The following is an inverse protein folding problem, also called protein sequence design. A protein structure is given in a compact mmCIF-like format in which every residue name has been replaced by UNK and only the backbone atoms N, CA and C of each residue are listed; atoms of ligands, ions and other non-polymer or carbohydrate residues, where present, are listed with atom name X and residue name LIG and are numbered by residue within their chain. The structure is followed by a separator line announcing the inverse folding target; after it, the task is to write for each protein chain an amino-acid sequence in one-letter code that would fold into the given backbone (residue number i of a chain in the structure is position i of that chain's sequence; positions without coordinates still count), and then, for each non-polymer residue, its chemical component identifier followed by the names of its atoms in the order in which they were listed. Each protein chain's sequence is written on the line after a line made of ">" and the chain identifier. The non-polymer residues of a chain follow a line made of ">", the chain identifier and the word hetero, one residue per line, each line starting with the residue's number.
data_IF_285456858145
#
_entry.id   IF_285456858145
#
_cell.length_a   1.000
_cell.length_b   1.000
_cell.length_c   1.000
_cell.angle_alpha   90.00
_cell.angle_beta   90.00
_cell.angle_gamma   90.00
#
_symmetry.space_group_name_H-M   'P 1'
#
loop_
_entity.id
_entity.type
_entity.pdbx_description
1 polymer ?
#
# COMPACT_ATOMS: atom_id res chain seq x y z
N UNK A 1 -12.37 32.98 -8.38
CA UNK A 1 -12.95 31.34 -8.33
C UNK A 1 -14.21 31.21 -7.01
N UNK A 2 -15.17 31.07 -7.75
CA UNK A 2 -16.21 31.24 -6.72
C UNK A 2 -16.27 30.13 -5.82
N UNK A 3 -16.89 30.31 -4.44
CA UNK A 3 -16.82 29.42 -3.53
C UNK A 3 -17.32 27.98 -3.56
N UNK A 4 -18.26 27.85 -4.70
CA UNK A 4 -18.27 26.23 -4.78
C UNK A 4 -16.86 25.62 -5.50
N UNK A 5 -16.31 26.21 -5.88
CA UNK A 5 -15.31 25.85 -6.68
C UNK A 5 -13.87 25.68 -5.72
N UNK A 6 -13.86 26.04 -4.62
CA UNK A 6 -12.84 26.08 -3.39
C UNK A 6 -13.70 24.87 -2.73
N UNK A 7 -14.50 24.92 -2.67
CA UNK A 7 -15.03 23.29 -1.76
C UNK A 7 -15.04 22.19 -2.82
N UNK A 8 -15.79 22.42 -3.67
CA UNK A 8 -15.38 21.24 -4.58
C UNK A 8 -13.56 20.76 -4.81
N UNK A 9 -12.91 21.60 -5.20
CA UNK A 9 -11.37 20.86 -5.00
C UNK A 9 -10.57 20.34 -3.23
N UNK A 10 -11.73 21.31 -2.10
CA UNK A 10 -11.01 21.01 -1.00
C UNK A 10 -12.18 19.64 -0.50
N UNK A 11 -13.16 18.81 -1.32
CA UNK A 11 -13.74 18.31 -1.04
C UNK A 11 -13.03 16.62 -1.70
N UNK A 12 -12.82 16.95 -3.26
CA UNK A 12 -11.75 15.77 -3.69
C UNK A 12 -10.72 15.80 -3.40
N UNK A 13 -9.56 16.86 -2.68
CA UNK A 13 -8.64 17.01 -2.19
C UNK A 13 -8.52 16.12 -0.71
N UNK A 14 -9.75 15.95 -0.08
CA UNK A 14 -9.47 15.31 1.15
C UNK A 14 -10.23 13.64 1.21
N UNK A 15 -10.51 13.50 -0.39
CA UNK A 15 -10.77 11.81 -0.66
C UNK A 15 -9.71 11.43 -0.78
N UNK A 16 -8.78 11.87 -2.08
CA UNK A 16 -7.86 11.63 -2.85
C UNK A 16 -6.68 11.31 -1.32
N UNK A 17 -6.42 12.44 -0.26
CA UNK A 17 -5.59 12.41 0.78
C UNK A 17 -5.85 11.40 1.63
N UNK A 18 -7.10 10.92 1.66
CA UNK A 18 -7.28 10.10 2.62
C UNK A 18 -6.51 8.50 1.73
N UNK A 19 -6.67 8.10 0.43
CA UNK A 19 -6.13 6.93 -0.08
C UNK A 19 -4.76 7.24 -0.09
N UNK A 20 -4.29 7.99 -0.70
CA UNK A 20 -2.67 8.59 -0.32
C UNK A 20 -2.20 8.37 1.15
N UNK A 21 -2.97 8.79 2.12
CA UNK A 21 -2.53 8.40 3.44
C UNK A 21 -2.18 7.14 3.89
N UNK A 22 -3.39 6.38 3.02
CA UNK A 22 -3.24 5.08 3.24
C UNK A 22 -1.89 4.49 2.71
N UNK A 23 -1.28 4.90 1.62
CA UNK A 23 -0.04 4.70 0.90
C UNK A 23 1.34 4.71 2.02
N UNK A 24 1.20 6.39 2.32
CA UNK A 24 1.67 6.85 3.34
C UNK A 24 1.60 6.04 4.91
N UNK A 25 0.70 5.94 5.51
CA UNK A 25 1.02 5.15 6.38
C UNK A 25 1.76 3.57 6.28
N UNK A 26 1.40 2.78 5.23
CA UNK A 26 2.74 1.40 4.80
C UNK A 26 3.37 1.64 5.08
N UNK A 27 3.90 2.84 4.27
CA UNK A 27 5.51 3.48 4.61
C UNK A 27 5.75 3.65 5.81
N UNK A 28 4.95 4.52 6.24
CA UNK A 28 5.72 4.79 7.54
C UNK A 28 5.57 4.29 9.18
N UNK A 29 4.94 2.67 8.33
CA UNK A 29 4.46 1.63 9.40
C UNK A 29 5.78 0.66 9.64
N UNK A 30 6.38 0.35 8.20
CA UNK A 30 7.68 0.09 7.87
C UNK A 30 8.89 0.86 8.09
N UNK A 31 8.69 1.71 7.89
CA UNK A 31 9.63 2.99 8.32
C UNK A 31 9.87 3.15 9.74
N UNK A 32 9.11 2.87 10.66
CA UNK A 32 8.89 3.59 11.86
C UNK A 32 9.40 2.52 12.64
N UNK A 33 9.27 1.38 12.44
CA UNK A 33 9.46 -0.27 12.68
C UNK A 33 11.23 -0.59 12.41
N UNK A 34 11.81 -0.40 11.52
CA UNK A 34 13.25 -1.15 11.16
C UNK A 34 14.32 0.55 10.78
N UNK A 35 13.45 2.05 10.83
CA UNK A 35 14.49 2.55 10.18
C UNK A 35 14.90 2.61 8.53
N UNK A 36 14.13 1.85 8.12
CA UNK A 36 14.40 1.45 6.65
C UNK A 36 13.53 1.74 5.60
N UNK A 37 14.13 3.36 4.66
CA UNK A 37 13.20 3.59 3.43
C UNK A 37 12.77 2.56 2.44
N UNK A 38 12.04 2.23 2.29
CA UNK A 38 11.53 0.96 1.27
C UNK A 38 11.11 1.94 -0.18
N UNK A 39 11.83 1.78 -0.62
CA UNK A 39 12.32 2.82 -2.49
C UNK A 39 11.34 1.89 -3.39
N UNK A 40 11.50 0.32 -2.98
CA UNK A 40 10.31 -0.27 -4.10
C UNK A 40 8.74 -0.27 -3.77
N UNK A 41 8.30 0.97 -2.26
CA UNK A 41 6.94 0.82 -2.08
C UNK A 41 5.82 1.37 -3.50
N UNK A 42 5.92 2.45 -3.96
CA UNK A 42 5.46 2.38 -5.12
C UNK A 42 4.84 1.46 -5.95
N UNK A 43 6.30 0.42 -6.10
CA UNK A 43 6.00 -0.55 -7.09
C UNK A 43 5.13 -2.01 -6.42
N UNK A 44 5.28 -1.44 -4.75
CA UNK A 44 3.91 -2.66 -4.50
C UNK A 44 2.78 -2.20 -4.97
N UNK A 45 1.99 -0.93 -5.13
CA UNK A 45 0.46 -0.32 -5.53
C UNK A 45 0.42 -0.36 -7.17
N UNK A 46 1.76 -0.45 -7.58
CA UNK A 46 1.76 -1.16 -9.05
C UNK A 46 1.36 -2.17 -8.92
N UNK A 47 1.87 -3.08 -8.43
CA UNK A 47 1.39 -5.10 -8.36
C UNK A 47 0.06 -5.03 -7.89
N UNK A 48 -0.60 -4.20 -7.05
CA UNK A 48 -1.48 -4.51 -6.12
C UNK A 48 -2.81 -4.01 -7.47
N UNK A 49 -2.40 -3.12 -8.34
CA UNK A 49 -3.48 -2.28 -9.52
C UNK A 49 -3.50 -3.74 -10.82
N UNK A 50 -1.95 -4.02 -10.43
CA UNK A 50 -2.33 -4.96 -12.10
C UNK A 50 -2.88 -6.64 -11.14
N UNK A 51 -2.85 -6.62 -9.82
CA UNK A 51 -3.40 -7.75 -9.48
C UNK A 51 -5.12 -7.74 -9.79
N UNK A 52 -5.55 -6.29 -9.29
CA UNK A 52 -6.95 -6.14 -9.50
C UNK A 52 -7.79 -6.04 -10.51
N UNK A 53 -6.95 -5.32 -11.61
CA UNK A 53 -7.02 -5.67 -13.04
C UNK A 53 -7.33 -6.94 -13.34
N UNK A 54 -6.32 -7.95 -13.16
CA UNK A 54 -6.56 -9.29 -13.83
C UNK A 54 -7.69 -9.98 -12.90
N UNK A 55 -7.99 -9.62 -11.44
CA UNK A 55 -9.18 -10.57 -10.70
C UNK A 55 -10.32 -9.62 -11.53
N UNK A 56 -10.13 -8.50 -12.02
CA UNK A 56 -11.61 -8.03 -13.00
C UNK A 56 -11.40 -8.96 -14.16
N UNK A 57 -10.50 -8.93 -15.47
CA UNK A 57 -10.69 -9.41 -16.47
C UNK A 57 -10.39 -11.26 -16.10
N UNK A 58 -9.82 -11.93 -15.73
CA UNK A 58 -10.26 -13.04 -15.17
C UNK A 58 -11.68 -13.89 -14.72
N UNK A 59 -11.79 -13.13 -13.55
CA UNK A 59 -13.43 -13.27 -12.50
C UNK A 59 -14.19 -12.08 -12.42
N UNK A 60 -14.28 -11.72 -13.45
CA UNK A 60 -15.22 -10.31 -13.42
C UNK A 60 -15.57 -10.14 -12.20
N UNK A 61 -14.44 -9.76 -11.45
CA UNK A 61 -14.53 -9.52 -10.33
C UNK A 61 -14.30 -8.12 -9.83
N UNK A 62 -15.04 -7.09 -8.99
CA UNK A 62 -15.28 -5.70 -9.25
C UNK A 62 -14.00 -5.34 -7.90
N UNK A 63 -13.27 -4.48 -8.40
CA UNK A 63 -12.19 -3.75 -7.65
C UNK A 63 -12.09 -4.01 -6.02
N UNK A 64 -13.45 -3.59 -5.18
CA UNK A 64 -13.75 -3.33 -4.24
C UNK A 64 -14.21 -4.40 -3.68
N UNK A 65 -14.38 -5.46 -4.42
CA UNK A 65 -14.57 -6.85 -3.65
C UNK A 65 -13.40 -7.44 -3.90
N UNK A 66 -12.29 -7.35 -4.68
CA UNK A 66 -11.13 -7.87 -4.89
C UNK A 66 -9.99 -7.12 -4.16
N UNK A 67 -10.31 -6.07 -3.34
CA UNK A 67 -9.28 -5.12 -2.53
C UNK A 67 -9.12 -5.93 -1.30
N UNK A 68 -9.87 -6.85 -0.63
CA UNK A 68 -9.42 -7.64 0.40
C UNK A 68 -8.58 -8.72 0.41
N UNK A 69 -8.50 -9.24 -0.90
CA UNK A 69 -8.13 -10.48 -1.86
C UNK A 69 -6.71 -10.10 -2.22
N UNK A 70 -6.67 -8.96 -2.41
CA UNK A 70 -5.44 -8.18 -3.08
C UNK A 70 -4.68 -7.85 -1.90
N UNK A 71 -4.99 -7.34 -0.88
CA UNK A 71 -4.66 -6.88 0.19
C UNK A 71 -3.81 -8.02 1.26
N UNK A 72 -4.40 -8.94 0.98
CA UNK A 72 -3.53 -10.58 1.54
C UNK A 72 -2.72 -10.94 0.80
N UNK A 73 -2.68 -10.93 -0.48
CA UNK A 73 -1.51 -11.14 -1.70
C UNK A 73 -0.98 -10.50 -0.92
N UNK A 74 -0.69 -8.91 -1.26
CA UNK A 74 0.00 -8.13 -0.98
C UNK A 74 1.15 -8.53 0.62
N UNK A 75 0.10 -8.59 1.28
CA UNK A 75 0.57 -9.44 2.54
C UNK A 75 1.36 -9.91 2.45
N UNK A 76 1.05 -11.32 2.23
CA UNK A 76 2.59 -12.55 1.90
C UNK A 76 3.39 -12.32 1.15
N UNK A 77 3.09 -11.46 0.22
CA UNK A 77 4.16 -10.98 -0.62
C UNK A 77 5.47 -9.80 -0.13
N UNK A 78 4.72 -8.63 0.65
CA UNK A 78 5.70 -8.16 1.44
C UNK A 78 6.41 -8.97 2.74
N UNK A 79 5.53 -9.87 3.39
CA UNK A 79 6.05 -10.69 4.15
C UNK A 79 7.50 -11.80 3.74
N UNK A 80 7.05 -11.69 2.39
CA UNK A 80 8.23 -12.64 1.60
C UNK A 80 9.31 -12.00 1.09
N UNK A 81 8.95 -10.81 0.47
CA UNK A 81 10.01 -9.60 -0.02
C UNK A 81 11.19 -9.17 1.52
N UNK A 82 10.77 -9.22 2.75
CA UNK A 82 11.33 -8.95 3.88
C UNK A 82 12.17 -10.51 4.01
N UNK A 83 11.84 -11.39 4.26
CA UNK A 83 12.59 -12.37 4.45
C UNK A 83 13.18 -12.97 3.47
N UNK A 84 13.41 -12.53 2.00
CA UNK A 84 14.33 -12.76 1.20
C UNK A 84 15.43 -11.90 1.15
N UNK A 85 15.16 -10.63 0.98
CA UNK A 85 15.67 -9.84 0.43
C UNK A 85 16.36 -8.75 1.83
N UNK A 86 14.99 -7.87 2.33
CA UNK A 86 15.41 -6.69 3.20
C UNK A 86 15.93 -7.30 4.59
N UNK A 87 15.65 -8.25 5.00
CA UNK A 87 16.18 -9.52 6.42
C UNK A 87 18.02 -9.04 6.04
N UNK A 88 18.39 -9.11 5.12
CA UNK A 88 19.93 -9.72 5.37
C UNK A 88 20.44 -8.07 4.66
N UNK A 89 19.85 -7.15 4.05
CA UNK A 89 20.78 -5.76 4.32
C UNK A 89 20.58 -4.94 5.52
N UNK A 90 19.26 -5.42 6.50
CA UNK A 90 19.24 -4.74 7.88
C UNK A 90 20.60 -5.76 8.73
N UNK A 91 20.72 -6.90 8.57
CA UNK A 91 21.94 -7.10 8.95
C UNK A 91 23.41 -6.58 8.75
N UNK A 92 23.62 -6.18 7.44
CA UNK A 92 24.84 -5.51 6.99
C UNK A 92 25.69 -5.54 7.78
N UNK A 93 26.96 -5.32 7.84
CA UNK A 93 27.74 -5.45 9.27
C UNK A 93 28.67 -3.53 9.05
N UNK A 94 28.33 -2.98 7.52
CA UNK A 94 28.79 -2.18 7.14
C UNK A 94 27.70 -1.02 6.42
N UNK A 95 27.53 0.05 6.77
CA UNK A 95 26.72 1.25 5.90
C UNK A 95 25.69 0.24 5.88
N UNK A 96 24.82 -0.18 7.11
CA UNK A 96 23.47 -1.06 6.80
C UNK A 96 22.56 -0.25 6.24
N UNK A 97 22.13 1.14 6.34
CA UNK A 97 21.07 1.76 5.79
C UNK A 97 21.49 2.28 4.21
N UNK A 98 22.62 2.56 3.49
CA UNK A 98 22.85 2.06 2.16
C UNK A 98 22.60 0.85 1.32
N UNK A 99 22.98 -0.24 2.54
CA UNK A 99 22.58 -1.31 1.64
C UNK A 99 21.04 -1.90 1.63
N UNK A 100 20.30 -0.83 2.81
CA UNK A 100 18.91 -0.98 2.82
C UNK A 100 18.60 -0.44 1.59
N UNK A 101 18.80 0.59 1.08
CA UNK A 101 18.17 1.84 0.14
C UNK A 101 19.00 0.95 -1.56
N UNK A 102 20.11 0.72 -1.32
CA UNK A 102 20.43 0.13 -2.85
C UNK A 102 19.58 -1.08 -2.70
N UNK A 103 19.20 -1.89 -2.04
CA UNK A 103 18.74 -3.06 -2.41
C UNK A 103 16.63 -3.27 -2.49
N UNK A 104 16.16 -1.79 -1.45
CA UNK A 104 14.45 -1.61 -1.91
C UNK A 104 14.76 -1.01 -3.57
N UNK A 105 15.65 -0.28 -3.77
CA UNK A 105 15.87 0.67 -5.29
C UNK A 105 15.97 -0.69 -6.36
N UNK A 106 16.83 -1.41 -6.13
CA UNK A 106 17.15 -2.54 -7.11
C UNK A 106 16.02 -3.59 -7.10
N UNK A 107 15.52 -3.49 -5.92
CA UNK A 107 13.56 -3.82 -6.03
C UNK A 107 13.07 -3.61 -6.71
N UNK A 108 12.77 -2.34 -7.20
CA UNK A 108 12.32 -1.19 -7.38
C UNK A 108 12.40 -1.68 -8.64
N UNK A 109 13.77 -1.41 -9.60
CA UNK A 109 13.80 -1.70 -10.88
C UNK A 109 13.32 -2.83 -11.00
N UNK A 110 13.77 -4.17 -10.25
CA UNK A 110 13.46 -5.88 -10.90
C UNK A 110 11.76 -5.08 -10.70
N UNK A 111 11.06 -4.79 -9.96
CA UNK A 111 9.61 -5.59 -10.13
C UNK A 111 8.75 -4.52 -11.23
N UNK A 112 9.48 -3.33 -11.29
CA UNK A 112 9.25 -2.61 -12.66
C UNK A 112 9.63 -3.03 -14.02
N UNK A 113 11.14 -3.39 -13.94
CA UNK A 113 11.18 -4.61 -15.44
C UNK A 113 10.64 -5.67 -15.73
N UNK A 114 10.02 -5.97 -14.48
CA UNK A 114 9.08 -7.83 -14.51
C UNK A 114 7.84 -7.47 -15.52
N UNK A 115 7.58 -5.82 -14.69
CA UNK A 115 6.01 -5.23 -15.05
C UNK A 115 5.97 -4.95 -16.36
N UNK A 116 6.88 -4.46 -16.94
CA UNK A 116 6.88 -4.09 -18.63
C UNK A 116 7.10 -5.18 -19.48
N UNK A 117 8.45 -6.28 -18.43
CA UNK A 117 8.42 -7.30 -19.61
C UNK A 117 7.02 -8.29 -19.93
N UNK A 118 6.74 -8.77 -18.74
CA UNK A 118 5.13 -9.59 -18.68
C UNK A 118 4.15 -9.21 -19.12
N UNK A 119 3.71 -7.58 -18.44
CA UNK A 119 2.64 -6.78 -18.88
C UNK A 119 2.55 -5.88 -20.20
N UNK A 120 3.83 -5.83 -20.85
CA UNK A 120 3.78 -4.70 -21.83
C UNK A 120 3.74 -3.21 -21.18
N UNK A 121 4.51 -2.02 -21.83
CA UNK A 121 4.05 -0.75 -21.10
C UNK A 121 2.77 -0.08 -21.65
N UNK A 122 1.66 -0.62 -22.13
CA UNK A 122 0.65 -0.10 -22.46
C UNK A 122 -0.33 0.07 -21.08
N UNK A 123 -1.07 0.79 -21.51
CA UNK A 123 -1.90 1.84 -20.19
C UNK A 123 -3.52 1.05 -20.36
N UNK A 124 -3.63 0.39 -19.06
CA UNK A 124 -4.93 -0.41 -18.99
C UNK A 124 -5.93 0.48 -18.40
N UNK A 125 -6.75 0.44 -18.16
CA UNK A 125 -8.24 0.44 -17.34
C UNK A 125 -9.61 -0.29 -16.41
N UNK A 126 -10.07 0.00 -15.87
CA UNK A 126 -10.95 -1.34 -15.39
C UNK A 126 -12.15 -0.19 -15.68
N UNK A 127 -12.89 0.29 -16.72
CA UNK A 127 -14.58 1.04 -17.52
C UNK A 127 -15.51 0.82 -16.50
N UNK A 128 -15.78 -0.31 -16.18
CA UNK A 128 -16.72 -0.80 -16.03
C UNK A 128 -16.92 -1.61 -14.39
N UNK A 129 -16.42 -1.07 -13.73
CA UNK A 129 -16.56 -1.83 -12.22
C UNK A 129 -17.84 -0.80 -11.93
N UNK A 130 -18.47 -1.51 -10.58
CA UNK A 130 -19.33 -1.38 -9.99
C UNK A 130 -19.94 0.01 -9.73
N UNK A 131 -19.12 0.98 -9.05
CA UNK A 131 -18.75 2.43 -9.22
C UNK A 131 -18.69 3.29 -9.96
N UNK A 132 -17.67 2.71 -10.89
CA UNK A 132 -17.40 3.33 -11.54
C UNK A 132 -17.79 4.49 -12.84
N UNK A 133 -17.81 5.60 -12.94
CA UNK A 133 -18.09 6.61 -13.68
C UNK A 133 -19.47 7.22 -13.24
N UNK A 134 -19.57 6.49 -11.82
CA UNK A 134 -20.86 7.47 -10.95
C UNK A 134 -20.46 8.07 -10.28
N UNK A 135 -21.02 9.53 -9.64
CA UNK A 135 -20.88 10.69 -9.21
C UNK A 135 -22.06 11.13 -8.46
N UNK A 136 -22.04 11.48 -7.16
CA UNK A 136 -22.82 11.71 -5.93
C UNK A 136 -22.71 13.89 -5.96
N UNK A 137 -23.98 14.02 -6.22
CA UNK A 137 -24.26 15.66 -6.32
C UNK A 137 -24.67 15.74 -4.68
N UNK A 138 -23.85 16.75 -4.00
CA UNK A 138 -24.72 17.05 -3.38
C UNK A 138 -24.45 18.83 -2.72
N UNK A 139 -25.60 19.24 -3.14
CA UNK A 139 -25.36 21.00 -2.65
C UNK A 139 -24.38 21.74 -4.14
N UNK A 140 -24.54 21.04 -5.20
CA UNK A 140 -23.91 21.54 -6.14
C UNK A 140 -22.23 21.09 -6.50
N UNK A 141 -21.93 20.27 -5.28
CA UNK A 141 -20.77 19.94 -5.23
C UNK A 141 -20.67 17.90 -5.81
N UNK A 142 -20.12 17.80 -6.71
CA UNK A 142 -20.07 16.64 -7.20
C UNK A 142 -19.09 15.58 -6.87
N UNK A 143 -19.20 14.89 -6.53
CA UNK A 143 -18.82 13.53 -5.25
C UNK A 143 -18.05 12.49 -6.59
N UNK A 144 -17.31 12.19 -6.86
CA UNK A 144 -16.74 10.44 -7.63
C UNK A 144 -16.97 9.60 -6.19
N UNK A 145 -18.22 8.41 -6.99
CA UNK A 145 -18.30 7.27 -5.86
C UNK A 145 -17.26 6.03 -5.91
N UNK A 146 -16.19 6.57 -6.57
CA UNK A 146 -15.20 5.24 -6.19
C UNK A 146 -14.51 6.08 -5.06
N UNK A 147 -14.14 7.38 -5.08
CA UNK A 147 -12.94 8.20 -4.57
C UNK A 147 -14.05 8.35 -2.57
N UNK A 148 -14.98 8.27 -2.80
CA UNK A 148 -16.16 8.30 -1.61
C UNK A 148 -15.56 6.84 -1.00
N UNK A 149 -15.84 5.77 -1.80
CA UNK A 149 -15.90 4.21 -1.69
C UNK A 149 -14.69 4.02 -1.00
N UNK A 150 -13.61 4.83 -1.62
CA UNK A 150 -11.89 4.73 -0.98
C UNK A 150 -11.66 5.17 -0.08
N UNK A 151 -12.70 6.49 0.18
CA UNK A 151 -12.43 7.44 1.41
C UNK A 151 -12.93 6.73 3.03
N UNK A 152 -14.02 5.67 2.63
CA UNK A 152 -14.77 4.57 3.34
C UNK A 152 -13.41 3.75 3.93
N UNK A 153 -13.35 2.88 3.05
CA UNK A 153 -12.06 1.75 3.35
C UNK A 153 -10.93 2.42 3.86
N UNK A 154 -10.46 2.94 3.49
CA UNK A 154 -9.22 3.85 4.11
C UNK A 154 -9.59 4.20 5.41
N UNK A 155 -10.85 5.25 5.67
CA UNK A 155 -10.75 5.41 7.01
C UNK A 155 -11.06 3.78 7.83
N UNK A 156 -11.77 3.00 7.26
CA UNK A 156 -12.01 1.45 7.87
C UNK A 156 -10.72 0.63 8.50
N UNK A 157 -9.61 0.85 7.37
CA UNK A 157 -8.51 0.33 7.38
C UNK A 157 -7.70 0.75 8.69
N UNK A 158 -7.53 2.38 8.64
CA UNK A 158 -7.26 3.08 9.54
C UNK A 158 -7.21 2.47 10.94
N UNK A 159 -8.81 2.35 10.95
CA UNK A 159 -9.03 2.35 12.13
C UNK A 159 -9.14 0.68 12.79
N UNK A 160 -8.96 -0.31 11.73
CA UNK A 160 -8.55 -1.41 11.94
C UNK A 160 -7.26 -1.49 12.22
N UNK A 161 -6.44 -0.74 11.64
CA UNK A 161 -4.40 -0.89 11.81
C UNK A 161 -4.58 -0.68 13.40
N UNK A 162 -5.42 1.28 13.65
CA UNK A 162 -5.19 1.42 15.30
C UNK A 162 -5.10 0.38 16.18
N UNK A 163 -6.94 -0.50 16.04
CA UNK A 163 -7.07 -1.60 16.74
C UNK A 163 -6.18 -2.22 16.67
N UNK A 164 -5.34 -2.89 15.32
CA UNK A 164 -4.49 -4.20 15.80
C UNK A 164 -3.26 -3.79 16.72
N UNK A 165 -2.91 -2.54 16.34
CA UNK A 165 -1.82 -1.88 17.37
C UNK A 165 -1.98 -2.54 18.55
N UNK A 166 -2.90 -1.49 18.86
CA UNK A 166 -3.05 -1.03 20.34
C UNK A 166 -3.68 -2.47 21.19
N UNK A 167 -4.33 -3.58 20.44
CA UNK A 167 -5.18 -4.27 21.17
C UNK A 167 -4.88 -5.64 21.03
N UNK A 168 -3.55 -6.09 20.24
CA UNK A 168 -3.18 -7.30 20.65
C UNK A 168 -1.85 -7.73 20.61
N UNK A 169 -1.28 -8.66 20.81
CA UNK A 169 0.05 -9.09 21.75
C UNK A 169 1.08 -8.86 20.30
N UNK A 170 0.50 -9.34 19.25
CA UNK A 170 1.70 -8.63 17.93
C UNK A 170 1.90 -7.09 18.09
N UNK A 171 1.11 -6.13 18.02
CA UNK A 171 1.04 -4.79 18.02
C UNK A 171 1.51 -4.32 19.05
N UNK A 172 2.09 -5.22 20.55
CA UNK A 172 2.89 -4.68 21.67
C UNK A 172 3.75 -5.07 21.36
N UNK A 173 4.03 -6.22 20.44
CA UNK A 173 5.58 -6.74 20.27
C UNK A 173 5.99 -5.80 19.17
N UNK A 174 5.35 -5.56 18.19
CA UNK A 174 5.91 -4.51 16.97
C UNK A 174 6.42 -2.98 17.66
N UNK A 175 5.61 -2.45 18.60
CA UNK A 175 5.91 -1.40 19.66
C UNK A 175 7.05 -1.60 20.19
N UNK A 176 7.03 -2.68 21.13
CA UNK A 176 8.40 -3.33 22.07
C UNK A 176 9.75 -3.46 21.38
N UNK A 177 9.81 -4.26 20.02
CA UNK A 177 10.66 -4.30 19.01
C UNK A 177 11.21 -2.71 17.73
N UNK A 178 10.57 -1.88 17.96
CA UNK A 178 10.64 -0.35 17.73
C UNK A 178 11.55 0.24 18.39
N UNK A 179 10.96 0.26 20.07
CA UNK A 179 11.74 0.55 20.79
C UNK A 179 13.27 0.12 21.84
N UNK A 180 13.49 -1.39 21.18
CA UNK A 180 14.74 -1.84 21.22
C UNK A 180 14.65 -3.14 20.62
N UNK A 181 15.18 -3.39 19.85
CA UNK A 181 15.02 -4.59 18.84
C UNK A 181 15.91 -5.71 19.25
N UNK A 182 16.50 -5.48 20.20
CA UNK A 182 18.16 -6.33 20.98
C UNK A 182 17.40 -6.61 22.00
N UNK A 183 16.90 -5.55 23.10
CA UNK A 183 16.16 -6.31 24.44
C UNK A 183 14.69 -6.97 23.82
N UNK A 184 14.07 -7.54 22.81
CA UNK A 184 12.98 -7.90 22.62
C UNK A 184 13.41 -9.38 22.55
N UNK A 185 14.65 -9.51 22.02
CA UNK A 185 14.99 -10.75 21.93
C UNK A 185 15.46 -11.62 23.58
N UNK A 186 15.59 -11.06 24.09
CA UNK A 186 15.96 -11.23 25.86
C UNK A 186 14.74 -12.26 26.15
N UNK A 187 13.58 -11.53 25.86
CA UNK A 187 12.20 -12.01 26.11
C UNK A 187 11.48 -12.80 25.33
N UNK A 188 12.21 -13.20 24.31
CA UNK A 188 11.80 -14.29 23.56
C UNK A 188 10.83 -13.77 22.16
N UNK A 189 11.52 -12.79 21.97
CA UNK A 189 10.62 -11.81 20.34
C UNK A 189 11.14 -12.57 19.39
N UNK A 190 10.68 -13.24 18.48
CA UNK A 190 11.46 -12.88 16.99
C UNK A 190 11.33 -11.69 16.44
N UNK A 191 11.99 -11.24 16.27
CA UNK A 191 12.22 -9.64 15.91
C UNK A 191 11.97 -10.11 14.12
N UNK A 192 12.80 -10.79 13.62
CA UNK A 192 12.14 -11.27 12.50
C UNK A 192 10.99 -11.44 12.07
N UNK A 193 10.01 -12.19 12.69
CA UNK A 193 9.10 -12.49 12.58
C UNK A 193 8.19 -11.16 12.83
N UNK A 194 8.15 -10.27 13.55
CA UNK A 194 7.89 -8.71 13.66
C UNK A 194 8.23 -8.11 12.38
N UNK A 195 9.17 -8.27 12.39
CA UNK A 195 9.64 -7.17 10.81
C UNK A 195 8.99 -7.61 9.74
N UNK A 196 8.42 -8.71 9.59
CA UNK A 196 8.11 -9.92 8.13
C UNK A 196 6.39 -9.28 8.56
N UNK A 197 6.36 -9.27 9.86
CA UNK A 197 4.44 -9.07 9.46
C UNK A 197 4.49 -7.75 9.60
N UNK A 198 5.26 -6.65 9.62
CA UNK A 198 5.25 -5.30 9.70
C UNK A 198 5.24 -4.75 8.72
N UNK A 199 6.14 -5.78 7.14
CA UNK A 199 6.54 -5.20 6.20
C UNK A 199 5.11 -5.98 5.10
N UNK A 200 4.56 -7.09 5.69
CA UNK A 200 3.30 -7.74 4.95
C UNK A 200 2.10 -6.41 4.71
N UNK A 201 2.06 -6.16 6.72
CA UNK A 201 0.89 -4.76 6.65
C UNK A 201 1.01 -3.90 6.03
N UNK A 202 2.45 -3.24 5.79
CA UNK A 202 3.36 -2.42 5.14
C UNK A 202 2.30 -2.23 3.38
N UNK A 203 2.45 -3.90 2.84
CA UNK A 203 2.13 -3.69 1.64
C UNK A 203 0.93 -3.74 1.57
N UNK A 204 0.21 -4.88 2.52
CA UNK A 204 -1.46 -4.62 2.28
C UNK A 204 -2.10 -3.21 2.31
N UNK A 205 -1.89 -2.47 3.23
CA UNK A 205 -2.15 -1.30 3.21
C UNK A 205 -2.28 -0.57 1.45
N UNK A 206 -1.15 -0.62 1.24
CA UNK A 206 -0.73 -0.62 0.05
C UNK A 206 -1.77 -1.03 -1.18
N UNK A 207 -1.58 -2.02 -0.64
CA UNK A 207 -2.80 -3.18 -1.52
C UNK A 207 -3.69 -2.92 -1.42
N UNK A 208 -4.81 -2.55 -0.80
CA UNK A 208 -5.87 -2.02 -0.21
C UNK A 208 -6.51 -1.02 -0.86
N UNK A 209 -5.14 0.63 -0.65
CA UNK A 209 -4.89 1.34 -2.07
C UNK A 209 -4.87 1.38 -3.46
N UNK A 210 -4.46 0.30 -3.81
CA UNK A 210 -3.66 0.10 -5.28
C UNK A 210 -5.12 -0.31 -5.60
N UNK A 211 -6.03 -1.22 -5.05
CA UNK A 211 -6.96 -2.26 -5.73
C UNK A 211 -8.02 -0.85 -6.16
N UNK A 212 -8.05 0.09 -5.06
CA UNK A 212 -9.53 0.94 -5.17
C UNK A 212 -8.84 1.97 -6.03
N UNK A 213 -7.65 2.34 -6.28
CA UNK A 213 -6.85 3.37 -7.39
C UNK A 213 -7.32 2.78 -8.75
N UNK A 214 -6.95 1.63 -8.81
CA UNK A 214 -7.07 1.08 -10.51
C UNK A 214 -9.04 1.25 -11.13
N UNK A 215 -9.62 1.38 -10.03
CA UNK A 215 -10.84 1.97 -10.56
C UNK A 215 -11.13 3.14 -11.53
N UNK A 216 -9.94 4.39 -11.09
CA UNK A 216 -9.87 5.69 -11.51
C UNK A 216 -8.69 5.99 -11.96
N UNK A 217 -7.62 5.63 -11.70
CA UNK A 217 -6.30 5.70 -12.59
C UNK A 217 -6.23 4.57 -13.56
N UNK A 218 -5.03 4.95 -14.38
CA UNK A 218 -4.59 4.39 -15.55
C UNK A 218 -3.29 3.16 -14.81
N UNK A 219 -3.46 1.78 -15.40
CA UNK A 219 -2.36 1.02 -14.57
C UNK A 219 -1.90 0.86 -15.77
N UNK A 220 -0.25 1.00 -15.40
CA UNK A 220 0.88 0.78 -16.17
C UNK A 220 2.31 0.57 -15.79
N UNK A 221 3.60 0.26 -15.88
CA UNK A 221 4.39 -0.53 -15.47
C UNK A 221 5.22 0.77 -14.37
N UNK A 222 4.84 1.96 -15.18
CA UNK A 222 6.02 2.77 -14.29
C UNK A 222 4.56 4.13 -13.20
N UNK A 223 3.78 3.25 -13.36
CA UNK A 223 2.41 4.07 -11.93
C UNK A 223 3.22 4.46 -10.66
N UNK A 224 3.99 3.32 -10.58
CA UNK A 224 3.83 3.20 -9.30
C UNK A 224 5.68 4.24 -8.64
N UNK A 225 5.73 4.79 -9.96
CA UNK A 225 6.91 6.40 -9.51
C UNK A 225 6.58 7.55 -9.44
N UNK A 226 4.68 7.73 -9.73
CA UNK A 226 3.81 8.83 -9.15
C UNK A 226 3.46 8.36 -7.99
N UNK A 227 3.67 7.89 -6.67
CA UNK A 227 3.37 7.63 -5.42
C UNK A 227 4.64 7.69 -4.79
#
# INVERSE_FOLDING_TARGET
>A
MTAETIIQSLASGLLMGLLYGLIAVGLALIFGLMDVVNFAHGEFLMIAMYATFFLFVFFALDPLLSAPFVAAALFVFGAVVYLLIVRFAVRAKANAGMVQIFSTFGLAIVMRGLAQFFFTPDYRSIPQSWLGGKTVSIAGIFLPVPQLAGALVSIAAFAALYFFINRTDFGRALEATREDAGAVALVGIDKNRVFALGWGLGAALVGLSGAIMAMFFYIYPDVGASF
#
